data_IF_502802802449
#
_entry.id   IF_502802802449
#
_cell.length_a   1.000
_cell.length_b   1.000
_cell.length_c   1.000
_cell.angle_alpha   90.00
_cell.angle_beta   90.00
_cell.angle_gamma   90.00
#
_symmetry.space_group_name_H-M   'P 1'
#
loop_
_entity.id
_entity.type
_entity.pdbx_description
1 polymer ?
#
# COMPACT_ATOMS: atom_id res chain seq x y z
N UNK A 1 17.63 -1.29 1.98
CA UNK A 1 16.77 -2.41 1.46
C UNK A 1 16.37 -2.86 2.18
N UNK A 2 16.78 -3.42 3.61
CA UNK A 2 16.49 -4.16 4.74
C UNK A 2 15.26 -3.55 5.18
N UNK A 3 15.21 -2.39 5.63
CA UNK A 3 14.38 -1.86 6.47
C UNK A 3 12.69 -1.66 5.67
N UNK A 4 12.90 -1.77 4.43
CA UNK A 4 11.72 -2.25 3.42
C UNK A 4 11.10 -3.47 3.40
N UNK A 5 12.11 -4.01 3.41
CA UNK A 5 11.99 -5.91 3.78
C UNK A 5 11.41 -6.37 5.01
N UNK A 6 11.50 -5.56 5.92
CA UNK A 6 11.16 -5.53 7.01
C UNK A 6 10.04 -5.23 7.16
N UNK A 7 9.49 -3.54 6.73
CA UNK A 7 8.28 -3.15 6.73
C UNK A 7 7.28 -3.93 5.68
N UNK A 8 7.70 -4.87 4.86
CA UNK A 8 6.76 -5.47 3.89
C UNK A 8 5.91 -6.86 4.63
N UNK A 9 7.30 -7.49 5.74
CA UNK A 9 6.89 -8.66 6.13
C UNK A 9 5.78 -8.16 7.44
N UNK A 10 5.94 -6.99 7.87
CA UNK A 10 5.16 -6.84 9.27
C UNK A 10 3.55 -6.29 8.71
N UNK A 11 3.59 -5.80 7.31
CA UNK A 11 2.19 -5.92 6.07
C UNK A 11 1.91 -7.28 6.10
N UNK A 12 2.65 -8.46 5.56
CA UNK A 12 1.76 -9.43 5.30
C UNK A 12 1.45 -10.27 6.68
N UNK A 13 2.17 -9.95 7.31
CA UNK A 13 1.54 -10.73 8.61
C UNK A 13 0.43 -9.77 9.23
N UNK A 14 0.28 -8.61 9.30
CA UNK A 14 -1.27 -7.96 9.47
C UNK A 14 -2.33 -8.22 9.11
N UNK A 15 -1.83 -8.67 7.45
CA UNK A 15 -2.44 -8.90 6.83
C UNK A 15 -3.68 -10.27 7.24
N UNK A 16 -2.36 -11.25 7.20
CA UNK A 16 -2.59 -12.76 7.32
C UNK A 16 -3.44 -12.52 8.61
N UNK A 17 -3.18 -12.16 10.11
CA UNK A 17 -3.72 -12.08 10.99
C UNK A 17 -5.40 -11.84 11.29
N UNK A 18 -5.48 -10.79 10.22
CA UNK A 18 -6.76 -9.60 10.08
C UNK A 18 -7.29 -10.98 9.44
N UNK A 19 -7.04 -11.68 8.29
CA UNK A 19 -7.76 -12.76 7.70
C UNK A 19 -8.33 -13.70 8.59
N UNK A 20 -6.98 -14.46 9.79
CA UNK A 20 -7.58 -15.17 10.37
C UNK A 20 -8.48 -14.95 11.20
N UNK A 21 -8.86 -13.49 11.83
CA UNK A 21 -9.69 -13.06 12.61
C UNK A 21 -11.23 -12.92 12.10
N UNK A 22 -11.37 -13.23 10.93
CA UNK A 22 -12.21 -13.17 10.17
C UNK A 22 -12.68 -11.82 9.34
N UNK A 23 -11.45 -10.89 9.48
CA UNK A 23 -11.95 -9.43 8.51
C UNK A 23 -11.66 -9.79 6.95
N UNK A 24 -12.71 -8.93 6.25
CA UNK A 24 -13.00 -9.45 4.80
C UNK A 24 -11.26 -8.70 3.90
N UNK A 25 -10.44 -8.86 3.19
CA UNK A 25 -9.33 -8.37 2.81
C UNK A 25 -9.69 -6.84 2.22
N UNK A 26 -11.14 -6.67 1.92
CA UNK A 26 -11.18 -5.36 1.62
C UNK A 26 -11.05 -4.25 2.19
N UNK A 27 -11.47 -4.84 3.76
CA UNK A 27 -11.40 -3.89 4.83
C UNK A 27 -10.44 -3.78 5.53
N UNK A 28 -9.24 -5.07 5.14
CA UNK A 28 -7.91 -4.52 5.34
C UNK A 28 -7.39 -3.62 4.82
N UNK A 29 -7.61 -3.73 3.41
CA UNK A 29 -7.19 -2.76 2.10
C UNK A 29 -7.33 -1.15 2.58
N UNK A 30 -8.49 -1.09 2.38
CA UNK A 30 -9.14 0.03 2.83
C UNK A 30 -8.60 0.85 4.46
N UNK A 31 -8.56 -0.14 5.08
CA UNK A 31 -7.93 0.39 6.51
C UNK A 31 -6.67 0.87 6.52
N UNK A 32 -5.87 0.23 5.81
CA UNK A 32 -4.45 0.18 5.51
C UNK A 32 -4.09 1.38 4.50
N UNK A 33 -4.90 1.80 3.47
CA UNK A 33 -5.11 3.04 2.47
C UNK A 33 -5.36 4.40 3.18
N UNK A 34 -6.41 4.13 4.15
CA UNK A 34 -6.67 5.44 4.52
C UNK A 34 -5.61 5.81 6.00
N UNK A 35 -4.77 4.85 6.46
CA UNK A 35 -4.16 5.10 7.61
C UNK A 35 -2.13 5.45 6.47
N UNK A 36 -2.06 4.80 5.26
CA UNK A 36 -0.84 5.83 4.92
C UNK A 36 -1.34 6.82 4.33
N UNK A 37 -2.27 7.35 3.75
CA UNK A 37 -2.66 8.34 3.34
C UNK A 37 -2.77 9.71 4.74
N UNK A 38 -3.38 9.47 5.63
CA UNK A 38 -3.35 10.62 6.58
C UNK A 38 -1.59 10.56 7.12
N UNK A 39 -0.72 9.43 7.51
CA UNK A 39 0.79 9.71 7.37
C UNK A 39 1.57 10.41 6.79
N UNK A 40 0.73 9.79 5.11
CA UNK A 40 1.39 10.86 3.75
C UNK A 40 1.21 12.10 4.48
N UNK A 41 -0.27 12.92 4.48
CA UNK A 41 -0.29 13.69 4.44
C UNK A 41 -0.01 14.82 5.89
N UNK A 42 0.23 14.02 6.94
CA UNK A 42 0.87 14.45 7.96
C UNK A 42 2.34 14.30 7.74
N UNK A 43 3.47 13.83 6.93
CA UNK A 43 4.64 14.30 6.52
C UNK A 43 4.82 14.98 5.30
N UNK A 44 4.11 15.23 4.42
CA UNK A 44 4.21 15.75 3.44
C UNK A 44 3.17 16.92 3.10
N UNK A 45 2.43 17.32 4.03
CA UNK A 45 1.18 17.78 3.21
C UNK A 45 -0.22 17.38 2.20
N UNK A 46 -1.11 18.17 2.37
CA UNK A 46 -1.71 17.67 0.81
C UNK A 46 -1.74 17.63 -0.05
N UNK A 47 -0.80 18.60 -0.87
CA UNK A 47 -0.39 18.74 -1.58
C UNK A 47 0.96 17.78 -2.05
N UNK A 48 1.33 17.59 -1.35
CA UNK A 48 2.59 16.06 -1.42
C UNK A 48 1.59 15.23 -1.68
N UNK A 49 1.07 14.57 -1.10
CA UNK A 49 -0.13 13.29 -1.16
C UNK A 49 -0.50 13.27 -2.45
N UNK A 50 -1.19 14.56 -2.72
CA UNK A 50 -1.51 14.58 -4.50
C UNK A 50 -0.93 13.99 -5.43
N UNK A 51 -0.08 14.48 -5.16
CA UNK A 51 1.55 14.46 -6.12
C UNK A 51 2.00 13.01 -6.32
N UNK A 52 2.02 12.54 -4.55
CA UNK A 52 2.13 11.06 -4.53
C UNK A 52 1.22 10.28 -5.43
N UNK A 53 -0.09 10.53 -5.94
CA UNK A 53 -0.70 9.72 -5.86
C UNK A 53 -1.11 9.81 -7.24
N UNK A 54 -0.56 11.14 -7.64
CA UNK A 54 -0.87 11.09 -9.31
C UNK A 54 0.20 10.12 -10.13
N UNK A 55 1.52 9.92 -9.34
CA UNK A 55 2.80 8.95 -9.57
C UNK A 55 1.75 7.94 -9.58
N UNK A 56 1.39 7.66 -8.21
CA UNK A 56 0.83 5.96 -8.18
C UNK A 56 0.00 5.63 -9.18
N UNK A 57 -1.02 6.70 -9.74
CA UNK A 57 -1.56 6.03 -10.83
C UNK A 57 -1.09 5.82 -12.14
N UNK A 58 0.31 6.89 -12.34
CA UNK A 58 0.58 6.57 -13.69
C UNK A 58 1.55 5.13 -13.67
N UNK A 59 2.00 4.75 -12.51
CA UNK A 59 2.83 3.54 -12.16
C UNK A 59 1.35 2.01 -12.17
N UNK A 60 0.67 2.19 -11.77
CA UNK A 60 -0.94 1.63 -11.72
C UNK A 60 -1.08 1.16 -13.31
N UNK A 61 -1.50 2.29 -14.22
CA UNK A 61 -1.67 2.86 -15.57
C UNK A 61 -0.52 1.57 -16.69
N UNK A 62 0.98 1.64 -16.01
CA UNK A 62 1.67 0.82 -16.28
C UNK A 62 2.10 -0.46 -16.09
N UNK A 63 1.00 -0.97 -15.58
CA UNK A 63 0.28 -1.97 -14.93
C UNK A 63 1.87 -2.55 -14.15
N UNK A 64 2.37 -1.93 -13.25
CA UNK A 64 3.29 -2.19 -11.85
C UNK A 64 2.55 -2.93 -11.08
N UNK A 65 1.26 -2.75 -11.02
CA UNK A 65 0.58 -3.56 -9.59
C UNK A 65 -0.28 -5.05 -10.44
N UNK A 66 0.32 -5.10 -11.82
CA UNK A 66 -1.10 -5.98 -12.37
C UNK A 66 -0.12 -7.85 -12.05
N UNK A 67 -0.80 -8.60 -11.36
CA UNK A 67 -0.43 -9.92 -10.78
C UNK A 67 0.68 -10.95 -12.17
N UNK A 68 0.75 -10.37 -13.10
CA UNK A 68 1.14 -11.20 -14.46
C UNK A 68 2.97 -10.54 -14.48
N UNK A 69 3.29 -9.74 -13.68
CA UNK A 69 4.55 -9.14 -14.56
C UNK A 69 5.17 -10.25 -14.21
N UNK A 70 5.72 -11.11 -15.55
CA UNK A 70 7.10 -11.75 -15.44
C UNK A 70 7.76 -10.29 -16.07
N UNK A 71 9.08 -10.47 -14.77
CA UNK A 71 10.22 -9.52 -15.42
C UNK A 71 10.73 -10.30 -16.35
N UNK A 72 10.55 -9.99 -17.67
CA UNK A 72 11.99 -10.32 -18.63
C UNK A 72 13.60 -9.85 -18.55
#
# INVERSE_FOLDING_TARGET
REKMQVALEYQNEAWADGVADGIEPEIIADAALALAMRETVRMIGEEGAEAMLESLRERMLAGEFSPERILQ
#
